data_IF_533649344065
#
_entry.id   IF_533649344065
#
_cell.length_a   1.000
_cell.length_b   1.000
_cell.length_c   1.000
_cell.angle_alpha   90.00
_cell.angle_beta   90.00
_cell.angle_gamma   90.00
#
_symmetry.space_group_name_H-M   'P 1'
#
loop_
_entity.id
_entity.type
_entity.pdbx_description
1 polymer ?
#
# COMPACT_ATOMS: atom_id res chain seq x y z
N UNK A 1 -24.10 8.47 -7.56
CA UNK A 1 -22.92 7.10 -7.79
C UNK A 1 -23.06 6.27 -6.64
N UNK A 2 -22.90 4.92 -7.18
CA UNK A 2 -23.38 3.49 -6.70
C UNK A 2 -22.50 3.58 -5.44
N UNK A 3 -22.89 2.97 -4.47
CA UNK A 3 -21.82 2.67 -2.90
C UNK A 3 -21.27 1.50 -3.19
N UNK A 4 -20.07 1.44 -3.18
CA UNK A 4 -19.27 0.03 -3.10
C UNK A 4 -19.60 -0.80 -2.35
N UNK A 5 -20.37 -0.95 -1.01
CA UNK A 5 -20.87 -1.43 -0.26
C UNK A 5 -22.19 -2.58 -1.16
N UNK A 6 -22.86 -1.84 -1.58
CA UNK A 6 -23.98 -2.47 -2.38
C UNK A 6 -23.65 -3.39 -3.76
N UNK A 7 -22.47 -3.44 -4.20
CA UNK A 7 -21.69 -4.02 -5.53
C UNK A 7 -22.10 -5.45 -4.82
N UNK A 8 -22.26 -6.41 -5.88
CA UNK A 8 -22.47 -7.64 -5.96
C UNK A 8 -20.94 -8.28 -5.52
N UNK A 9 -20.34 -9.11 -4.71
CA UNK A 9 -19.42 -9.60 -4.73
C UNK A 9 -18.24 -8.89 -3.82
N UNK A 10 -18.98 -7.86 -3.35
CA UNK A 10 -17.48 -7.23 -2.25
C UNK A 10 -17.64 -7.84 -1.02
N UNK A 11 -16.91 -7.79 -0.10
CA UNK A 11 -16.62 -8.18 0.79
C UNK A 11 -15.70 -6.73 1.61
N UNK A 12 -16.99 -6.52 3.21
CA UNK A 12 -16.58 -5.66 3.51
C UNK A 12 -14.91 -6.53 4.46
N UNK A 13 -13.70 -5.69 4.76
CA UNK A 13 -12.59 -6.05 5.69
C UNK A 13 -13.48 -5.59 6.89
N UNK A 14 -12.85 -6.35 7.61
CA UNK A 14 -12.48 -6.01 9.41
C UNK A 14 -11.86 -5.12 9.48
N UNK A 15 -11.07 -4.38 10.73
CA UNK A 15 -10.50 -3.52 11.01
C UNK A 15 -8.83 -4.46 11.13
N UNK A 16 -8.99 -5.70 11.77
CA UNK A 16 -7.55 -6.08 11.25
C UNK A 16 -7.18 -6.61 9.94
N UNK A 17 -8.07 -7.08 9.09
CA UNK A 17 -7.93 -7.00 7.93
C UNK A 17 -7.46 -6.03 7.03
N UNK A 18 -8.21 -4.93 7.17
CA UNK A 18 -7.70 -3.81 7.09
C UNK A 18 -5.78 -3.24 7.54
N UNK A 19 -6.06 -3.39 8.56
CA UNK A 19 -4.56 -3.63 8.82
C UNK A 19 -3.40 -4.37 8.23
N UNK A 20 -3.86 -5.74 7.87
CA UNK A 20 -2.92 -6.43 7.13
C UNK A 20 -2.56 -6.27 5.93
N UNK A 21 -3.44 -5.18 5.09
CA UNK A 21 -3.36 -4.58 3.72
C UNK A 21 -1.84 -4.07 4.10
N UNK A 22 -0.81 -4.82 3.19
CA UNK A 22 0.34 -3.79 2.78
C UNK A 22 0.09 -3.14 1.60
N UNK A 23 -0.44 -2.16 1.66
CA UNK A 23 0.25 -1.20 0.90
C UNK A 23 0.73 -0.52 0.69
N UNK A 24 1.09 0.29 -0.33
CA UNK A 24 2.30 1.15 -1.06
C UNK A 24 2.58 1.26 -2.58
N UNK A 25 3.29 2.38 -2.89
CA UNK A 25 3.65 2.97 -3.84
C UNK A 25 4.58 1.38 -4.70
N UNK A 26 4.37 0.41 -5.86
CA UNK A 26 5.66 -0.55 -5.90
C UNK A 26 6.81 0.95 -6.26
N UNK A 27 8.09 0.37 -5.94
CA UNK A 27 9.01 0.80 -6.97
C UNK A 27 9.58 0.56 -8.29
N UNK A 28 9.73 1.57 -8.46
CA UNK A 28 9.47 2.00 -10.02
C UNK A 28 11.11 1.09 -10.91
N UNK A 29 10.68 -0.34 -11.67
CA UNK A 29 11.86 -1.07 -11.91
C UNK A 29 12.19 0.12 -12.79
N UNK A 30 13.50 -0.12 -13.36
CA UNK A 30 14.66 -0.96 -12.94
C UNK A 30 15.42 -0.23 -11.77
N UNK A 31 15.31 1.31 -11.63
CA UNK A 31 15.70 2.26 -11.00
C UNK A 31 15.88 1.47 -9.20
N UNK A 32 14.67 1.05 -8.69
CA UNK A 32 13.78 1.11 -7.75
C UNK A 32 13.49 2.47 -6.90
N UNK A 33 12.98 3.13 -7.60
CA UNK A 33 13.18 4.49 -7.33
C UNK A 33 11.71 4.90 -6.77
N UNK A 34 11.29 5.75 -5.87
CA UNK A 34 10.28 6.43 -5.40
C UNK A 34 9.99 7.55 -5.43
N UNK A 35 8.58 8.52 -5.92
CA UNK A 35 8.41 9.69 -5.12
C UNK A 35 9.43 10.14 -4.15
N UNK A 36 9.46 11.39 -4.37
CA UNK A 36 10.65 12.37 -3.57
C UNK A 36 9.85 12.41 -1.91
N UNK A 37 10.34 12.23 -0.99
CA UNK A 37 10.38 11.62 0.49
C UNK A 37 9.89 10.77 1.00
N UNK A 38 9.99 9.40 -0.31
CA UNK A 38 9.90 8.38 0.39
C UNK A 38 11.12 7.52 -0.34
N UNK A 39 11.47 5.68 0.00
CA UNK A 39 12.35 5.06 -0.33
C UNK A 39 11.95 3.44 -0.68
N UNK A 40 12.41 3.30 -1.17
CA UNK A 40 12.18 2.00 -2.13
C UNK A 40 12.93 0.55 -1.09
N UNK A 41 11.84 -0.19 -0.35
CA UNK A 41 11.93 -0.92 0.71
C UNK A 41 11.06 -2.21 0.39
N UNK A 42 11.82 -3.46 0.36
CA UNK A 42 11.45 -4.77 -0.40
C UNK A 42 9.99 -4.46 -1.28
N UNK A 43 10.80 -3.50 -2.24
CA UNK A 43 9.84 -3.43 -3.77
C UNK A 43 8.68 -2.73 -3.34
N UNK A 44 8.57 -1.46 -2.23
CA UNK A 44 7.32 -1.14 -1.64
C UNK A 44 7.60 0.38 -1.64
N UNK A 45 7.27 1.80 -2.17
CA UNK A 45 7.33 2.65 -1.67
C UNK A 45 7.41 3.29 -0.41
N UNK A 46 8.69 3.62 0.57
CA UNK A 46 7.95 3.62 2.22
C UNK A 46 8.51 5.74 2.73
N UNK A 47 7.96 6.25 3.37
CA UNK A 47 8.05 7.74 3.44
C UNK A 47 9.33 7.32 4.64
N UNK A 48 10.28 8.46 3.92
CA UNK A 48 11.84 9.04 4.59
C UNK A 48 11.69 8.68 6.24
N UNK A 49 12.45 7.89 7.02
CA UNK A 49 12.38 7.78 7.87
C UNK A 49 11.99 6.36 8.74
N UNK A 50 11.08 5.91 8.00
CA UNK A 50 10.51 4.46 8.03
C UNK A 50 11.48 3.32 7.82
N UNK A 51 11.55 2.67 8.57
CA UNK A 51 12.16 1.66 9.34
C UNK A 51 11.55 0.08 7.98
N UNK A 52 12.18 -0.52 7.46
CA UNK A 52 11.67 -1.46 6.59
C UNK A 52 11.37 -2.97 6.75
N UNK A 53 11.25 -2.64 8.31
CA UNK A 53 11.05 -4.02 8.90
C UNK A 53 9.78 -3.62 9.59
N UNK A 54 8.63 -2.85 9.42
CA UNK A 54 7.23 -2.50 10.07
C UNK A 54 6.74 -3.32 8.87
#
# INVERSE_FOLDING_TARGET
MKNLKELKGVKLLSKTEQKSIVGGYACRYPNYSCPTGSFCCNGLCRPNGSSCLD
#
